data_IF_702423834561
#
_entry.id   IF_702423834561
#
_cell.length_a   1.000
_cell.length_b   1.000
_cell.length_c   1.000
_cell.angle_alpha   90.00
_cell.angle_beta   90.00
_cell.angle_gamma   90.00
#
_symmetry.space_group_name_H-M   'P 1'
#
loop_
_entity.id
_entity.type
_entity.pdbx_description
1 polymer ?
#
# COMPACT_ATOMS: atom_id res chain seq x y z
N UNK A 1 -3.16 -1.07 23.71
CA UNK A 1 -2.08 -1.93 22.60
C UNK A 1 -2.22 -1.22 21.47
N UNK A 2 -1.98 -0.81 20.87
CA UNK A 2 -2.12 0.48 19.29
C UNK A 2 -1.87 -0.74 18.27
N UNK A 3 -3.03 -1.38 17.96
CA UNK A 3 -2.62 -2.05 16.90
C UNK A 3 -3.02 -1.18 15.37
N UNK A 4 -2.02 -0.67 14.81
CA UNK A 4 -1.52 -0.44 13.72
C UNK A 4 -2.15 -0.84 12.37
N UNK A 5 -2.95 -0.07 12.01
CA UNK A 5 -4.46 -0.53 11.34
C UNK A 5 -3.67 -1.47 9.74
N UNK A 6 -4.01 -2.59 9.91
CA UNK A 6 -4.16 -3.68 8.66
C UNK A 6 -4.12 -2.84 6.99
N UNK A 7 -3.59 -1.43 6.70
CA UNK A 7 -3.69 -0.61 5.99
C UNK A 7 -2.23 -1.05 5.00
N UNK A 8 -1.47 -1.56 5.55
CA UNK A 8 0.24 -2.32 4.91
C UNK A 8 0.80 -2.89 4.61
N UNK A 9 0.96 -3.76 3.34
CA UNK A 9 1.20 -4.47 2.67
C UNK A 9 2.95 -4.47 2.64
N UNK A 10 3.64 -5.40 3.12
CA UNK A 10 5.28 -5.03 2.55
C UNK A 10 5.66 -6.33 1.79
N UNK A 11 6.30 -6.44 0.69
CA UNK A 11 6.69 -7.49 -0.15
C UNK A 11 8.05 -7.06 -0.29
N UNK A 12 8.46 -8.78 -0.45
CA UNK A 12 10.28 -8.58 -0.95
C UNK A 12 9.77 -8.85 -2.09
N UNK A 13 10.26 -8.18 -3.20
CA UNK A 13 10.21 -8.56 -4.80
C UNK A 13 11.60 -8.31 -5.17
N UNK A 14 12.41 -9.80 -5.26
CA UNK A 14 13.61 -9.48 -6.03
C UNK A 14 13.88 -10.01 -7.54
N UNK A 15 13.11 -10.33 -8.31
CA UNK A 15 12.75 -10.09 -9.77
C UNK A 15 12.38 -8.72 -10.45
N UNK A 16 13.20 -7.94 -11.09
CA UNK A 16 12.89 -6.79 -10.91
C UNK A 16 12.13 -6.78 -12.38
N UNK A 17 12.07 -7.78 -13.15
CA UNK A 17 11.26 -7.75 -14.31
C UNK A 17 9.76 -8.15 -13.94
N UNK A 18 8.92 -8.61 -12.95
CA UNK A 18 7.87 -8.84 -12.74
C UNK A 18 7.65 -7.80 -11.62
N UNK A 19 8.35 -6.83 -10.96
CA UNK A 19 8.24 -5.96 -9.91
C UNK A 19 7.06 -5.08 -10.13
N UNK A 20 6.86 -4.56 -11.45
CA UNK A 20 5.55 -3.67 -12.10
C UNK A 20 4.63 -4.53 -11.98
N UNK A 21 4.38 -5.38 -12.39
CA UNK A 21 3.51 -6.06 -12.43
C UNK A 21 2.83 -6.90 -11.08
N UNK A 22 4.05 -7.25 -10.23
CA UNK A 22 3.39 -7.70 -8.44
C UNK A 22 3.21 -6.33 -7.90
N UNK A 23 3.39 -5.13 -8.06
CA UNK A 23 2.73 -3.62 -7.35
C UNK A 23 1.95 -3.75 -8.23
N UNK A 24 1.56 -3.95 -9.09
CA UNK A 24 0.14 -3.55 -9.88
C UNK A 24 -0.75 -4.34 -9.58
N UNK A 25 -0.49 -5.51 -9.41
CA UNK A 25 -1.47 -6.81 -8.71
C UNK A 25 -1.74 -6.55 -7.14
N UNK A 26 -0.54 -6.31 -6.75
CA UNK A 26 -0.64 -5.66 -5.22
C UNK A 26 -1.70 -4.73 -4.86
N UNK A 27 -1.54 -3.72 -5.67
CA UNK A 27 -2.29 -2.37 -5.63
C UNK A 27 -4.00 -2.63 -5.75
N UNK A 28 -3.91 -3.57 -6.27
CA UNK A 28 -5.17 -3.76 -7.56
C UNK A 28 -6.27 -4.76 -5.63
N UNK A 29 -5.60 -5.60 -5.33
CA UNK A 29 -5.76 -6.66 -4.24
C UNK A 29 -5.99 -5.61 -3.11
N UNK A 30 -5.22 -4.82 -2.43
CA UNK A 30 -5.78 -3.60 -1.34
C UNK A 30 -6.61 -3.27 -1.85
N UNK A 31 -6.86 -2.56 -3.25
CA UNK A 31 -7.93 -1.64 -3.04
C UNK A 31 -9.03 -1.97 -3.30
N UNK A 32 -8.67 -3.29 -3.84
CA UNK A 32 -10.82 -4.20 -3.76
C UNK A 32 -10.63 -4.47 -2.36
N UNK A 33 -10.10 -4.96 -1.73
CA UNK A 33 -9.84 -5.36 -0.20
C UNK A 33 -10.30 -4.05 0.50
N UNK A 34 -9.86 -2.65 0.19
CA UNK A 34 -10.09 -1.47 1.63
C UNK A 34 -11.12 -0.76 0.47
N UNK A 35 -11.67 -0.96 -0.27
CA UNK A 35 -12.95 -0.91 -1.50
C UNK A 35 -12.26 1.00 -1.53
N UNK A 36 -10.96 0.97 -1.67
CA UNK A 36 -10.32 2.41 -1.76
C UNK A 36 -9.96 2.24 -3.15
N UNK A 37 -9.76 3.83 -3.78
CA UNK A 37 -8.79 3.39 -5.64
C UNK A 37 -7.85 3.24 -5.03
N UNK A 38 -7.01 2.99 -6.49
CA UNK A 38 -5.78 2.56 -7.10
C UNK A 38 -4.76 3.96 -5.99
N UNK A 39 -5.37 5.15 -6.50
CA UNK A 39 -4.68 6.56 -6.26
C UNK A 39 -4.50 6.72 -5.09
N UNK A 40 -5.24 5.97 -3.47
CA UNK A 40 -4.80 5.98 -2.11
C UNK A 40 -4.01 5.48 -2.03
N UNK A 41 -3.32 4.28 -3.08
CA UNK A 41 -2.18 3.36 -2.41
C UNK A 41 -0.97 3.72 -2.23
N UNK A 42 0.05 3.76 -1.28
CA UNK A 42 1.35 4.67 -1.38
C UNK A 42 2.35 3.68 -1.54
N UNK A 43 3.08 3.74 -2.66
CA UNK A 43 3.97 2.49 -2.65
C UNK A 43 5.64 3.36 -2.26
N UNK A 44 6.17 2.75 -0.79
CA UNK A 44 7.15 2.87 -0.31
C UNK A 44 8.72 1.95 -0.28
N UNK A 45 9.54 2.49 -0.80
CA UNK A 45 10.72 1.59 -0.85
C UNK A 45 11.46 1.75 0.24
N UNK A 46 11.31 0.58 1.06
CA UNK A 46 11.74 0.28 2.39
C UNK A 46 13.31 0.54 2.53
N UNK A 47 13.69 -0.70 1.47
CA UNK A 47 15.03 -1.12 1.46
C UNK A 47 15.39 -2.00 0.10
N UNK A 48 16.43 -2.48 0.35
CA UNK A 48 16.71 -3.11 -1.39
C UNK A 48 15.85 -4.68 -1.03
N UNK A 49 15.35 -4.62 -2.47
CA UNK A 49 13.73 -5.14 -2.97
C UNK A 49 12.67 -5.29 -1.82
N UNK A 50 12.70 -4.49 -1.05
CA UNK A 50 11.38 -4.22 -0.29
C UNK A 50 10.46 -3.04 -0.56
N UNK A 51 9.26 -3.33 -0.87
CA UNK A 51 8.14 -2.37 -0.59
C UNK A 51 7.29 -2.74 0.36
N UNK A 52 7.18 -1.34 0.55
CA UNK A 52 5.75 -1.00 1.63
C UNK A 52 4.98 -0.39 1.06
N UNK A 53 3.79 -1.31 0.53
CA UNK A 53 2.35 -0.31 0.14
C UNK A 53 1.48 -0.05 1.39
N UNK A 54 0.82 0.94 1.69
CA UNK A 54 -0.02 1.76 2.40
C UNK A 54 -1.29 2.11 1.96
N UNK A 55 -2.47 1.53 1.89
CA UNK A 55 -3.44 2.05 2.04
C UNK A 55 -3.29 3.61 2.46
N UNK A 56 -3.52 4.81 1.88
CA UNK A 56 -3.65 6.40 2.45
C UNK A 56 -5.13 5.91 2.86
N UNK A 57 -5.53 5.81 4.68
CA UNK A 57 -6.78 5.85 4.76
C UNK A 57 -7.65 6.96 4.60
N UNK A 58 -8.96 6.96 4.29
CA UNK A 58 -9.91 7.86 4.46
C UNK A 58 -9.53 8.26 6.03
N UNK A 59 -9.00 8.83 6.82
CA UNK A 59 -8.81 9.09 7.98
C UNK A 59 -8.74 10.23 7.95
N UNK A 60 -10.54 11.42 7.82
CA UNK A 60 -10.85 11.94 8.19
C UNK A 60 -9.74 13.41 8.47
N UNK A 61 -9.39 14.11 7.12
CA UNK A 61 -9.06 15.29 6.92
C UNK A 61 -10.15 16.19 6.95
N UNK A 62 -11.28 15.95 8.12
CA UNK A 62 -12.20 17.04 8.38
C UNK A 62 -12.54 17.17 9.72
N UNK A 63 -11.46 17.33 10.41
CA UNK A 63 -11.73 18.59 11.58
C UNK A 63 -9.98 19.40 11.67
N UNK A 64 -10.25 20.72 11.20
CA UNK A 64 -9.14 21.58 11.22
C UNK A 64 -9.40 22.56 10.66
N UNK A 65 -9.98 23.31 11.44
CA UNK A 65 -10.52 24.55 11.74
C UNK A 65 -11.78 25.09 12.25
#
# INVERSE_FOLDING_TARGET
MTFDATDSVTLKIWDKATLHHTLDSAISDLSERHNTTTCRVAVTCSGPNTFTLSVRGEDKALVGA
#
